data_IF_162838395719
#
_entry.id   IF_162838395719
#
_cell.length_a   1.000
_cell.length_b   1.000
_cell.length_c   1.000
_cell.angle_alpha   90.00
_cell.angle_beta   90.00
_cell.angle_gamma   90.00
#
_symmetry.space_group_name_H-M   'P 1'
#
loop_
_entity.id
_entity.type
_entity.pdbx_description
1 polymer ?
#
# COMPACT_ATOMS: atom_id res chain seq x y z
N UNK A 1 -7.46 -21.79 -20.38
CA UNK A 1 -8.68 -22.53 -19.02
C UNK A 1 -9.22 -21.34 -18.57
N UNK A 2 -10.37 -21.62 -19.04
CA UNK A 2 -11.29 -20.66 -18.04
C UNK A 2 -11.61 -20.91 -16.63
N UNK A 3 -11.02 -20.08 -15.53
CA UNK A 3 -11.59 -19.38 -14.45
C UNK A 3 -12.27 -19.49 -13.66
N UNK A 4 -13.48 -20.03 -12.86
CA UNK A 4 -14.79 -19.50 -12.45
C UNK A 4 -14.41 -19.13 -10.84
N UNK A 5 -14.89 -17.57 -11.39
CA UNK A 5 -14.75 -17.43 -9.83
C UNK A 5 -15.46 -17.55 -9.04
N UNK A 6 -15.77 -18.80 -8.35
CA UNK A 6 -16.42 -19.15 -7.71
C UNK A 6 -16.61 -18.27 -6.11
N UNK A 7 -17.47 -17.87 -5.86
CA UNK A 7 -18.12 -17.10 -4.56
C UNK A 7 -18.29 -18.62 -3.54
N UNK A 8 -17.39 -18.60 -2.30
CA UNK A 8 -17.81 -19.68 -1.34
C UNK A 8 -17.83 -18.68 -0.27
N UNK A 9 -19.23 -18.88 0.64
CA UNK A 9 -19.73 -18.22 1.14
C UNK A 9 -20.71 -17.90 1.41
N UNK A 10 -21.96 -18.25 1.75
CA UNK A 10 -22.99 -18.44 2.51
C UNK A 10 -21.99 -17.20 3.40
N UNK A 11 -23.20 -16.04 4.07
CA UNK A 11 -23.47 -15.43 5.09
C UNK A 11 -23.35 -13.85 5.57
N UNK A 12 -24.06 -13.57 5.93
CA UNK A 12 -24.29 -12.05 7.22
C UNK A 12 -23.15 -12.66 8.16
N UNK A 13 -22.12 -11.44 7.54
CA UNK A 13 -20.93 -11.14 8.56
C UNK A 13 -19.97 -10.79 7.74
N UNK A 14 -19.29 -9.49 8.37
CA UNK A 14 -18.19 -8.36 7.28
C UNK A 14 -17.19 -8.52 7.35
N UNK A 15 -16.79 -9.82 7.02
CA UNK A 15 -15.54 -10.69 7.12
C UNK A 15 -15.04 -11.35 5.59
N UNK A 16 -14.74 -10.36 5.12
CA UNK A 16 -13.71 -11.11 3.35
C UNK A 16 -12.56 -11.41 3.47
N UNK A 17 -11.93 -11.74 2.80
CA UNK A 17 -10.82 -12.60 2.68
C UNK A 17 -10.13 -12.64 1.05
N UNK A 18 -8.99 -12.09 1.39
CA UNK A 18 -8.32 -11.77 0.17
C UNK A 18 -6.80 -12.53 -0.09
N UNK A 19 -6.38 -13.17 -0.62
CA UNK A 19 -5.43 -14.20 -1.00
C UNK A 19 -4.20 -13.33 -2.62
N UNK A 20 -3.25 -13.11 -2.92
CA UNK A 20 -2.37 -12.54 -3.68
C UNK A 20 -1.45 -13.49 -3.81
N UNK A 21 -1.14 -14.09 -5.40
CA UNK A 21 -0.03 -15.11 -5.69
C UNK A 21 1.15 -14.50 -6.07
N UNK A 22 1.95 -13.87 -6.13
CA UNK A 22 3.24 -13.54 -5.80
C UNK A 22 4.33 -14.23 -6.96
N UNK A 23 5.13 -14.06 -7.60
CA UNK A 23 5.54 -15.45 -8.59
C UNK A 23 6.78 -14.29 -9.08
N UNK A 24 7.82 -14.74 -9.55
CA UNK A 24 9.59 -13.85 -10.44
C UNK A 24 8.14 -13.79 -11.55
N UNK A 25 8.75 -12.12 -12.26
CA UNK A 25 7.91 -12.00 -13.69
C UNK A 25 8.39 -12.61 -14.56
N UNK A 26 10.42 -13.54 -14.74
CA UNK A 26 10.32 -14.30 -15.79
C UNK A 26 9.54 -15.96 -15.83
N UNK A 27 9.36 -16.21 -14.94
CA UNK A 27 8.98 -17.52 -14.62
C UNK A 27 7.51 -17.58 -14.88
N UNK A 28 6.65 -16.18 -14.29
CA UNK A 28 5.29 -16.22 -14.82
C UNK A 28 5.34 -15.94 -16.42
N UNK A 29 5.87 -14.90 -17.10
CA UNK A 29 6.13 -14.93 -18.41
C UNK A 29 6.01 -15.76 -19.33
N UNK A 30 7.73 -17.16 -18.77
CA UNK A 30 7.77 -18.11 -19.40
C UNK A 30 6.44 -19.30 -19.72
N UNK A 31 5.77 -18.90 -18.36
CA UNK A 31 4.22 -20.03 -18.33
C UNK A 31 2.97 -19.41 -19.00
N UNK A 32 3.07 -18.13 -19.47
CA UNK A 32 2.27 -17.76 -20.08
C UNK A 32 0.82 -17.25 -19.06
N UNK A 33 1.04 -16.84 -18.15
CA UNK A 33 0.48 -16.43 -16.44
C UNK A 33 0.04 -15.29 -16.84
N UNK A 34 -1.15 -14.72 -16.65
CA UNK A 34 -1.83 -13.35 -16.65
C UNK A 34 -1.07 -12.82 -16.04
N UNK A 35 -0.24 -11.53 -16.02
CA UNK A 35 0.11 -10.45 -15.11
C UNK A 35 -1.28 -9.59 -14.95
N UNK A 36 -1.37 -9.02 -13.59
CA UNK A 36 -2.36 -7.93 -12.56
C UNK A 36 -1.08 -6.76 -12.76
N UNK A 37 -0.20 -6.81 -12.01
CA UNK A 37 0.48 -5.67 -11.78
C UNK A 37 1.92 -6.20 -11.27
N UNK A 38 2.88 -5.37 -11.73
CA UNK A 38 4.27 -5.83 -11.24
C UNK A 38 4.75 -5.18 -9.55
N UNK A 39 5.11 -5.89 -8.29
CA UNK A 39 5.62 -5.39 -7.51
C UNK A 39 7.25 -5.21 -7.53
N UNK A 40 7.08 -3.63 -7.52
CA UNK A 40 8.33 -3.19 -7.74
C UNK A 40 9.24 -3.17 -6.12
N UNK A 41 8.30 -2.99 -4.80
CA UNK A 41 9.29 -2.67 -3.63
C UNK A 41 8.38 -2.55 -2.92
N UNK A 42 8.88 -1.88 -1.66
CA UNK A 42 8.44 -1.71 -0.36
C UNK A 42 9.42 -1.42 0.80
N UNK A 43 8.84 -0.33 1.44
CA UNK A 43 9.47 0.04 2.81
C UNK A 43 8.49 -0.36 4.31
N UNK A 44 8.93 -0.60 5.07
CA UNK A 44 7.95 -0.86 6.69
C UNK A 44 9.07 0.00 7.62
N UNK A 45 8.30 0.88 8.58
CA UNK A 45 8.64 1.69 9.57
C UNK A 45 7.97 1.25 10.77
N UNK A 46 8.75 1.94 12.30
CA UNK A 46 7.14 1.97 13.35
C UNK A 46 7.78 3.45 13.71
N UNK A 47 6.89 3.90 14.73
CA UNK A 47 6.80 5.34 15.63
C UNK A 47 8.10 5.15 16.51
N UNK A 48 8.17 4.30 17.52
CA UNK A 48 8.95 3.80 17.84
C UNK A 48 9.00 4.78 19.39
N UNK A 49 8.06 5.40 19.21
CA UNK A 49 7.62 6.73 20.18
C UNK A 49 6.69 6.47 21.83
N UNK A 50 5.56 5.84 21.52
CA UNK A 50 4.47 5.42 22.46
C UNK A 50 3.96 4.34 21.96
N UNK A 51 3.31 3.58 23.35
CA UNK A 51 2.16 2.71 23.17
C UNK A 51 0.76 2.78 21.49
N UNK A 52 0.37 3.82 22.34
CA UNK A 52 -0.73 3.97 21.59
C UNK A 52 -1.06 5.60 21.03
N UNK A 53 -0.08 6.50 21.21
CA UNK A 53 0.08 7.47 20.80
C UNK A 53 0.42 8.08 19.60
N UNK A 54 0.36 8.33 18.70
CA UNK A 54 1.56 8.82 17.59
C UNK A 54 2.50 9.61 17.61
N UNK A 55 3.30 9.39 17.25
CA UNK A 55 4.69 11.12 17.23
C UNK A 55 3.93 12.25 16.57
N UNK A 56 3.63 13.25 17.35
CA UNK A 56 3.42 14.88 17.51
C UNK A 56 4.34 14.81 16.36
N UNK A 57 5.17 15.01 15.74
CA UNK A 57 6.08 15.43 14.42
C UNK A 57 5.31 14.81 13.07
N UNK A 58 4.63 13.23 13.77
CA UNK A 58 4.32 12.58 12.33
C UNK A 58 5.31 12.33 11.40
N UNK A 59 6.41 12.02 11.56
CA UNK A 59 7.87 11.52 10.88
C UNK A 59 7.32 10.12 10.27
N UNK A 60 6.97 9.31 10.73
CA UNK A 60 6.59 7.63 10.62
C UNK A 60 6.36 7.46 8.86
N UNK A 61 5.09 8.51 8.42
CA UNK A 61 4.34 8.04 7.15
C UNK A 61 5.46 8.67 6.28
N UNK A 62 5.98 10.03 6.14
CA UNK A 62 6.58 10.87 5.16
C UNK A 62 7.70 9.54 4.89
N UNK A 63 8.34 9.14 6.31
CA UNK A 63 9.67 8.53 6.11
C UNK A 63 9.61 7.08 5.41
N UNK A 64 8.28 6.66 6.25
CA UNK A 64 8.28 5.03 5.15
C UNK A 64 7.91 5.13 3.52
N UNK A 65 7.22 6.22 3.46
CA UNK A 65 6.58 6.38 1.69
C UNK A 65 8.23 6.87 1.18
N UNK A 66 9.09 7.90 1.48
CA UNK A 66 10.01 7.82 1.15
C UNK A 66 11.21 7.24 0.74
N UNK A 67 11.31 6.01 2.16
CA UNK A 67 12.17 4.88 1.64
C UNK A 67 11.89 3.84 0.68
N UNK A 68 10.39 3.78 0.38
CA UNK A 68 9.53 2.78 -0.90
C UNK A 68 10.20 3.56 -1.95
N UNK A 69 10.09 4.85 -2.18
CA UNK A 69 10.46 5.73 -3.54
C UNK A 69 11.65 5.01 -3.71
N UNK A 70 13.14 5.48 -2.87
CA UNK A 70 14.32 5.12 -2.90
C UNK A 70 14.63 3.78 -3.51
N UNK A 71 13.78 2.69 -2.16
CA UNK A 71 14.07 1.08 -2.75
C UNK A 71 13.47 1.07 -4.42
N UNK A 72 12.46 1.24 -4.89
CA UNK A 72 12.48 1.42 -6.17
C UNK A 72 13.05 2.21 -7.36
N UNK A 73 13.16 3.40 -6.75
CA UNK A 73 14.55 4.07 -7.15
C UNK A 73 13.50 5.22 -8.21
N UNK A 74 12.33 5.17 -7.65
CA UNK A 74 10.60 6.38 -8.58
C UNK A 74 10.85 7.32 -7.99
N UNK A 75 10.96 8.22 -8.92
CA UNK A 75 10.50 10.43 -8.04
C UNK A 75 8.92 9.95 -7.43
N UNK A 76 8.53 10.76 -7.01
CA UNK A 76 7.18 11.10 -6.38
C UNK A 76 6.39 11.64 -7.63
N UNK A 77 6.84 12.10 -8.73
CA UNK A 77 5.91 12.28 -10.22
C UNK A 77 5.60 10.96 -11.23
N UNK A 78 6.10 10.04 -10.84
CA UNK A 78 6.28 8.94 -11.59
C UNK A 78 4.50 8.07 -10.73
N UNK A 79 4.10 8.55 -9.47
CA UNK A 79 3.22 7.81 -8.29
C UNK A 79 1.69 8.65 -9.05
N UNK A 80 0.68 8.03 -9.38
CA UNK A 80 -0.48 8.37 -10.24
C UNK A 80 -1.53 7.92 -9.05
N UNK A 81 -1.42 6.94 -8.07
CA UNK A 81 -2.49 7.11 -7.29
C UNK A 81 -1.90 6.42 -5.67
N UNK A 82 -2.45 6.98 -4.66
CA UNK A 82 -2.15 6.04 -3.18
C UNK A 82 -3.56 5.67 -2.64
N UNK A 83 -3.21 4.61 -2.63
CA UNK A 83 -4.75 3.59 -1.12
C UNK A 83 -3.79 4.44 -0.04
N UNK A 84 -4.40 4.99 0.38
CA UNK A 84 -4.44 5.79 1.87
C UNK A 84 -5.17 5.07 3.17
N UNK A 85 -4.40 4.09 4.39
CA UNK A 85 -5.97 3.87 5.37
C UNK A 85 -6.05 5.23 5.68
N UNK A 86 -7.73 4.67 5.96
CA UNK A 86 -8.80 5.52 6.40
C UNK A 86 -9.29 5.15 7.80
N UNK A 87 -9.06 6.21 8.29
CA UNK A 87 -9.68 5.74 10.01
C UNK A 87 -11.49 6.41 9.75
N UNK A 88 -12.11 6.19 10.83
CA UNK A 88 -12.98 7.01 11.42
C UNK A 88 -13.30 7.95 11.96
N UNK A 89 -12.24 9.08 12.11
CA UNK A 89 -12.39 10.22 12.36
C UNK A 89 -11.74 11.30 11.22
N UNK A 90 -12.26 12.26 10.93
CA UNK A 90 -12.23 13.39 10.42
C UNK A 90 -10.73 14.32 10.21
N UNK A 91 -10.28 13.96 11.63
CA UNK A 91 -8.98 14.97 12.12
C UNK A 91 -7.56 14.18 11.36
N UNK A 92 -8.17 12.41 12.00
CA UNK A 92 -6.95 11.38 11.69
C UNK A 92 -6.83 11.09 10.04
N UNK A 93 -7.74 11.58 9.24
CA UNK A 93 -7.78 11.23 8.21
C UNK A 93 -6.93 12.45 7.66
N UNK A 94 -7.20 13.80 8.02
CA UNK A 94 -6.74 14.75 7.59
C UNK A 94 -5.08 14.93 7.72
N UNK A 95 -5.36 14.12 8.63
CA UNK A 95 -3.35 14.14 9.24
C UNK A 95 -3.13 13.31 8.40
N UNK A 96 -3.17 12.25 8.21
CA UNK A 96 -2.54 11.28 6.97
C UNK A 96 -2.23 12.04 5.63
N UNK A 97 -3.19 12.69 5.13
CA UNK A 97 -3.39 13.15 3.67
C UNK A 97 -2.31 14.03 4.22
N UNK A 98 -2.24 14.87 5.19
CA UNK A 98 -0.95 15.76 5.20
C UNK A 98 -0.08 15.69 5.09
N UNK A 99 0.14 14.55 6.03
CA UNK A 99 1.38 13.83 6.39
C UNK A 99 2.06 13.41 4.61
N UNK A 100 1.25 12.63 3.94
CA UNK A 100 1.66 11.68 2.64
C UNK A 100 2.02 13.09 1.89
N UNK A 101 1.37 13.95 2.15
CA UNK A 101 1.62 15.31 0.92
C UNK A 101 2.79 16.15 1.27
N UNK A 102 2.87 15.48 2.06
CA UNK A 102 4.80 16.09 2.42
C UNK A 102 6.12 15.41 1.83
N UNK A 103 5.23 14.51 0.87
CA UNK A 103 6.56 13.68 -0.07
C UNK A 103 5.82 14.04 -1.58
N UNK A 104 4.94 14.51 -2.14
CA UNK A 104 4.28 14.43 -3.15
C UNK A 104 4.01 15.95 -3.45
N UNK A 105 4.90 16.87 -2.76
CA UNK A 105 4.40 18.01 -2.57
C UNK A 105 5.16 19.31 -4.06
N UNK A 106 6.06 18.88 -4.52
CA UNK A 106 6.10 19.17 -6.10
C UNK A 106 5.22 18.22 -7.52
N UNK A 107 4.54 18.03 -7.55
CA UNK A 107 3.63 17.51 -8.43
C UNK A 107 2.32 18.01 -8.37
#
# INVERSE_FOLDING_TARGET
MRGHMGRWGDREGGWDKYVIQVRNLEHAMKRGAPIVAEYLGGAANRDAYHMTNPRSDGLGVPSCVQSSLEDVGMSPEEVNYINAPTSSTVAGNLQRSMLVGKVFKDT
#
